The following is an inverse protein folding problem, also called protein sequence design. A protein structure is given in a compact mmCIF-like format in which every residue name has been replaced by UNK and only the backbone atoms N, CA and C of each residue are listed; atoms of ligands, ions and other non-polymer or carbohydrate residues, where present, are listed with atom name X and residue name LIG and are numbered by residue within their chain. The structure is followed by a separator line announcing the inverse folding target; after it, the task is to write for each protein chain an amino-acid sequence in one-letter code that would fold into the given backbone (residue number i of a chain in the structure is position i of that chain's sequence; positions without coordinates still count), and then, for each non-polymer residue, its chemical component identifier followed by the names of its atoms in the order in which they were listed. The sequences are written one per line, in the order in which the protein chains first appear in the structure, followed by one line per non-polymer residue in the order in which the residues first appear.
data_IF_824485628097
#
_entry.id   IF_824485628097
#
_cell.length_a   1.000
_cell.length_b   1.000
_cell.length_c   1.000
_cell.angle_alpha   90.00
_cell.angle_beta   90.00
_cell.angle_gamma   90.00
#
_symmetry.space_group_name_H-M   'P 1'
#
loop_
_entity.id
_entity.type
_entity.pdbx_description
1 polymer ?
#
# COMPACT_ATOMS: atom_id res chain seq x y z
N UNK A 1 -25.06 -13.07 -37.90
CA UNK A 1 -24.05 -13.60 -36.42
C UNK A 1 -23.79 -12.39 -36.19
N UNK A 2 -23.20 -11.38 -35.69
CA UNK A 2 -22.89 -10.01 -35.61
C UNK A 2 -21.44 -10.52 -34.86
N UNK A 3 -20.20 -10.54 -35.07
CA UNK A 3 -18.72 -10.61 -34.69
C UNK A 3 -18.78 -8.68 -33.92
N UNK A 4 -19.25 -8.74 -32.96
CA UNK A 4 -19.35 -7.71 -31.89
C UNK A 4 -18.15 -7.66 -31.06
N UNK A 5 -16.98 -6.87 -31.62
CA UNK A 5 -16.00 -6.19 -30.90
C UNK A 5 -15.23 -6.85 -30.01
N UNK A 6 -14.21 -7.42 -30.86
CA UNK A 6 -13.14 -8.17 -30.54
C UNK A 6 -12.33 -6.97 -30.54
N UNK A 7 -12.20 -6.26 -29.46
CA UNK A 7 -10.84 -5.44 -29.50
C UNK A 7 -9.68 -5.87 -28.64
N UNK A 8 -8.62 -6.09 -29.50
CA UNK A 8 -7.55 -6.09 -28.71
C UNK A 8 -6.88 -5.29 -28.94
N UNK A 9 -6.78 -4.92 -27.16
CA UNK A 9 -6.57 -3.54 -26.29
C UNK A 9 -5.16 -3.72 -26.06
N UNK A 10 -4.34 -3.25 -26.61
CA UNK A 10 -3.11 -3.33 -26.19
C UNK A 10 -2.56 -2.30 -25.11
N UNK A 11 -2.62 -2.90 -23.48
CA UNK A 11 -3.20 -1.94 -22.54
C UNK A 11 -3.45 -2.36 -21.31
N UNK A 12 -2.85 -2.14 -19.81
CA UNK A 12 -3.16 -2.28 -18.91
C UNK A 12 -4.93 -3.19 -18.57
N UNK A 13 -5.73 -3.60 -18.83
CA UNK A 13 -6.58 -3.74 -18.87
C UNK A 13 -6.93 -4.92 -18.03
N UNK A 14 -5.67 -5.81 -18.58
CA UNK A 14 -5.62 -7.15 -17.82
C UNK A 14 -5.32 -7.49 -16.71
N UNK A 15 -4.51 -6.13 -15.53
CA UNK A 15 -3.94 -6.47 -14.47
C UNK A 15 -4.74 -5.40 -13.70
N UNK A 16 -6.14 -5.37 -13.58
CA UNK A 16 -7.13 -4.68 -12.89
C UNK A 16 -7.07 -5.39 -11.75
N UNK A 17 -7.23 -5.42 -10.65
CA UNK A 17 -7.26 -6.47 -9.04
C UNK A 17 -9.03 -7.11 -9.01
N UNK A 18 -10.17 -6.38 -9.88
CA UNK A 18 -11.18 -7.11 -10.14
C UNK A 18 -11.25 -8.36 -10.75
N UNK A 19 -10.46 -8.52 -11.75
CA UNK A 19 -9.97 -9.80 -12.95
C UNK A 19 -9.03 -10.69 -12.35
N UNK A 20 -8.83 -10.45 -10.68
CA UNK A 20 -8.02 -11.94 -10.18
C UNK A 20 -9.21 -12.46 -9.75
N UNK A 21 -9.15 -14.01 -10.30
CA UNK A 21 -9.98 -15.03 -9.81
C UNK A 21 -9.54 -16.05 -8.84
N UNK A 22 -10.71 -15.71 -7.83
CA UNK A 22 -9.95 -16.24 -6.34
C UNK A 22 -11.60 -17.21 -6.48
N UNK A 23 -10.95 -18.55 -6.64
CA UNK A 23 -12.59 -19.71 -7.07
C UNK A 23 -13.22 -19.21 -5.61
N UNK A 24 -14.58 -19.44 -5.76
CA UNK A 24 -15.53 -19.37 -4.57
C UNK A 24 -15.40 -20.31 -3.25
N UNK A 25 -14.53 -21.40 -3.86
CA UNK A 25 -14.12 -22.67 -2.75
C UNK A 25 -12.40 -22.50 -2.49
N UNK A 26 -11.94 -21.16 -2.13
CA UNK A 26 -10.69 -20.94 -2.05
C UNK A 26 -10.16 -20.36 -0.42
N UNK A 27 -9.77 -20.75 0.23
CA UNK A 27 -10.11 -20.71 1.85
C UNK A 27 -8.83 -19.77 2.01
N UNK A 28 -8.06 -19.03 0.77
CA UNK A 28 -7.74 -17.16 1.21
C UNK A 28 -8.51 -16.19 1.62
N UNK A 29 -9.53 -16.04 0.78
CA UNK A 29 -10.65 -15.57 0.99
C UNK A 29 -10.88 -15.25 2.96
N UNK A 30 -11.44 -16.30 3.18
CA UNK A 30 -11.90 -16.67 4.47
C UNK A 30 -10.86 -16.29 5.53
N UNK A 31 -9.15 -16.35 5.19
CA UNK A 31 -7.92 -16.45 5.81
C UNK A 31 -8.13 -14.83 5.90
N UNK A 32 -7.87 -14.25 4.65
CA UNK A 32 -7.78 -12.59 4.76
C UNK A 32 -9.11 -11.96 5.69
N UNK A 33 -9.98 -12.76 5.62
CA UNK A 33 -11.15 -12.06 6.61
C UNK A 33 -10.93 -12.45 8.05
N UNK A 34 -10.11 -13.42 8.25
CA UNK A 34 -10.13 -13.97 9.33
C UNK A 34 -8.68 -13.11 10.22
N UNK A 35 -7.92 -13.12 9.34
CA UNK A 35 -6.46 -12.50 10.22
C UNK A 35 -6.76 -11.00 10.10
N UNK A 36 -7.85 -10.22 9.48
CA UNK A 36 -8.19 -8.65 9.75
C UNK A 36 -9.12 -9.32 11.25
N UNK A 37 -9.79 -9.88 11.63
CA UNK A 37 -11.17 -10.41 12.17
C UNK A 37 -10.08 -10.49 13.67
N UNK A 38 -9.03 -10.80 13.42
CA UNK A 38 -8.08 -11.60 14.75
C UNK A 38 -7.05 -10.38 14.96
N UNK A 39 -6.82 -9.35 13.84
CA UNK A 39 -5.90 -7.95 14.03
C UNK A 39 -4.45 -8.52 13.71
N UNK A 40 -4.59 -10.00 12.95
CA UNK A 40 -2.93 -10.86 12.57
C UNK A 40 -2.38 -10.21 11.32
N UNK A 41 -1.28 -10.44 11.43
CA UNK A 41 -0.53 -10.00 9.72
C UNK A 41 -0.49 -11.68 9.43
N UNK A 42 -1.20 -11.45 7.88
CA UNK A 42 -0.67 -12.73 7.23
C UNK A 42 0.35 -12.83 6.44
N UNK A 43 0.63 -13.86 6.84
CA UNK A 43 2.11 -14.39 5.84
C UNK A 43 1.87 -15.15 5.00
N UNK A 44 1.92 -14.76 3.29
CA UNK A 44 1.58 -16.09 2.33
C UNK A 44 2.80 -16.33 1.88
N UNK A 45 3.18 -17.43 1.53
CA UNK A 45 4.11 -18.21 0.99
C UNK A 45 3.87 -19.09 -0.18
N UNK A 46 4.67 -19.15 -1.39
CA UNK A 46 3.86 -19.78 -2.44
C UNK A 46 5.56 -19.64 -3.19
N UNK A 47 5.54 -20.47 -4.56
CA UNK A 47 6.57 -20.49 -5.63
C UNK A 47 7.00 -18.66 -6.10
N UNK A 48 7.55 -18.60 -7.22
CA UNK A 48 7.90 -16.93 -7.89
C UNK A 48 6.68 -17.75 -8.54
N UNK A 49 5.85 -16.16 -8.75
CA UNK A 49 5.19 -16.13 -9.71
C UNK A 49 3.21 -16.35 -9.73
N UNK A 50 3.01 -17.35 -7.97
CA UNK A 50 1.85 -17.58 -7.74
C UNK A 50 0.94 -16.31 -7.17
N UNK A 51 1.30 -15.28 -7.74
CA UNK A 51 -0.04 -14.33 -7.67
C UNK A 51 -0.19 -13.37 -6.42
N UNK A 52 1.46 -13.74 -5.11
CA UNK A 52 1.24 -13.40 -3.94
C UNK A 52 1.11 -11.23 -3.55
N UNK A 53 1.59 -10.79 -4.76
CA UNK A 53 1.45 -9.33 -5.19
C UNK A 53 -0.15 -9.06 -5.63
N UNK A 54 -0.16 -9.70 -6.32
CA UNK A 54 -1.72 -9.87 -6.60
C UNK A 54 -3.00 -10.01 -5.95
N UNK A 55 -2.57 -10.74 -4.76
CA UNK A 55 -3.32 -11.20 -3.41
C UNK A 55 -3.64 -9.85 -2.96
N UNK A 56 -2.61 -9.01 -2.28
CA UNK A 56 -2.78 -7.76 -1.59
C UNK A 56 -3.72 -6.87 -2.58
N UNK A 57 -3.18 -6.41 -4.18
CA UNK A 57 -3.96 -5.78 -4.81
C UNK A 57 -5.55 -6.26 -4.90
N UNK A 58 -5.26 -7.34 -5.23
CA UNK A 58 -6.78 -7.76 -4.73
C UNK A 58 -7.71 -7.46 -3.47
N UNK A 59 -6.97 -7.91 -2.53
CA UNK A 59 -7.50 -7.76 -0.68
C UNK A 59 -7.78 -6.00 -0.68
N UNK A 60 -6.78 -5.35 -0.98
CA UNK A 60 -7.51 -4.06 -0.78
C UNK A 60 -8.46 -3.33 -1.83
N UNK A 61 -8.67 -4.10 -2.95
CA UNK A 61 -9.85 -3.52 -4.07
C UNK A 61 -11.51 -4.15 -3.41
N UNK A 62 -11.34 -5.26 -2.91
CA UNK A 62 -12.34 -5.81 -2.55
C UNK A 62 -12.29 -5.58 -1.13
N UNK A 63 -11.48 -5.34 -0.38
CA UNK A 63 -12.16 -4.45 1.35
C UNK A 63 -12.66 -3.35 0.90
N UNK A 64 -12.09 -2.20 -0.25
CA UNK A 64 -12.88 -0.99 -0.49
C UNK A 64 -13.93 -1.20 -0.67
N UNK A 65 -14.31 -2.09 -1.68
CA UNK A 65 -15.97 -2.21 -2.32
C UNK A 65 -16.55 -2.62 -0.93
N UNK A 66 -16.61 -3.12 -0.15
CA UNK A 66 -17.31 -3.81 1.18
C UNK A 66 -17.76 -2.09 2.30
N UNK A 67 -19.11 -2.37 2.01
CA UNK A 67 -19.68 -1.64 2.78
C UNK A 67 -20.70 -1.87 4.20
N UNK A 68 -19.57 -1.73 4.68
CA UNK A 68 -19.54 -2.26 6.56
C UNK A 68 -19.40 -0.84 7.16
N UNK A 69 -20.63 -0.43 8.00
CA UNK A 69 -20.81 1.26 8.42
C UNK A 69 -20.05 0.60 9.79
N UNK A 70 -19.84 -0.68 10.43
CA UNK A 70 -19.25 -0.76 11.71
C UNK A 70 -17.52 -0.62 11.49
N UNK A 71 -16.71 -0.79 10.09
CA UNK A 71 -16.02 -0.67 9.45
C UNK A 71 -14.91 1.15 8.98
N UNK A 72 -13.76 1.41 9.26
CA UNK A 72 -13.35 2.11 8.49
C UNK A 72 -12.88 1.91 6.95
N UNK A 73 -13.73 2.53 6.25
CA UNK A 73 -13.01 2.36 4.92
C UNK A 73 -11.83 2.06 4.42
N UNK A 74 -11.94 1.12 3.50
CA UNK A 74 -10.04 0.70 3.09
C UNK A 74 -9.76 1.74 1.94
N UNK A 75 -8.76 1.84 2.26
CA UNK A 75 -8.23 2.41 0.32
C UNK A 75 -8.24 1.19 -0.99
N UNK A 76 -8.10 1.51 -2.11
CA UNK A 76 -8.88 1.11 -3.26
C UNK A 76 -7.03 0.21 -3.32
N UNK A 77 -6.21 0.80 -3.31
CA UNK A 77 -5.14 0.38 -3.44
C UNK A 77 -4.03 -0.09 -2.05
N UNK A 78 -3.38 -1.04 -2.28
CA UNK A 78 -2.27 -1.47 -0.99
C UNK A 78 -0.89 -0.36 -1.08
N UNK A 79 -0.51 -0.68 0.35
CA UNK A 79 0.78 0.47 0.19
C UNK A 79 1.61 -1.05 0.28
N UNK A 80 2.77 -0.72 -0.50
CA UNK A 80 4.15 -1.46 -0.84
C UNK A 80 5.29 -1.56 -0.12
N UNK A 81 5.58 -2.03 0.37
CA UNK A 81 7.61 -1.65 0.87
C UNK A 81 8.10 -2.96 0.06
N UNK A 82 9.10 -2.69 -0.49
CA UNK A 82 9.88 -3.92 -0.94
C UNK A 82 11.10 -3.84 -0.19
N UNK A 83 11.37 -4.94 0.27
CA UNK A 83 12.73 -5.20 1.23
C UNK A 83 13.61 -6.12 0.42
N UNK A 84 14.87 -5.71 1.18
CA UNK A 84 16.47 -6.23 0.29
C UNK A 84 16.98 -6.69 1.96
N UNK A 85 17.99 -7.24 1.27
CA UNK A 85 18.88 -7.83 2.63
C UNK A 85 19.07 -6.90 3.15
N UNK A 86 19.43 -5.79 2.74
CA UNK A 86 20.06 -4.18 3.71
C UNK A 86 18.89 -3.39 4.15
N UNK A 87 17.86 -3.98 3.70
CA UNK A 87 16.71 -3.19 5.03
C UNK A 87 16.96 -3.44 6.04
N UNK A 88 16.34 -1.82 6.48
CA UNK A 88 16.28 -1.79 7.99
C UNK A 88 14.89 -1.57 8.66
N UNK A 89 14.39 -1.83 9.41
CA UNK A 89 13.19 -1.32 10.41
C UNK A 89 12.58 -0.18 10.52
N UNK A 90 13.98 0.65 9.98
CA UNK A 90 13.37 2.34 10.31
C UNK A 90 12.45 2.15 8.84
N UNK A 91 13.29 1.61 7.85
CA UNK A 91 12.93 2.09 6.24
C UNK A 91 11.42 1.68 6.03
N UNK A 92 10.95 0.42 7.08
CA UNK A 92 9.19 0.50 7.02
C UNK A 92 8.63 2.03 6.67
N UNK A 93 8.92 2.45 7.87
CA UNK A 93 8.17 3.47 8.20
C UNK A 93 8.76 5.12 7.46
N UNK A 94 10.50 5.16 7.42
CA UNK A 94 10.28 7.01 6.50
C UNK A 94 11.78 6.51 5.66
N UNK A 95 11.96 7.31 4.81
CA UNK A 95 13.67 7.58 4.45
C UNK A 95 13.87 8.88 4.80
N UNK A 96 14.99 8.99 5.33
CA UNK A 96 15.57 10.52 5.15
C UNK A 96 16.73 11.16 4.27
N UNK A 97 16.40 11.46 3.71
CA UNK A 97 17.35 12.23 2.80
C UNK A 97 18.60 13.36 3.00
N UNK A 98 19.87 11.79 3.25
CA UNK A 98 20.92 13.22 4.33
C UNK A 98 21.91 14.20 3.28
N UNK A 99 22.10 13.08 2.31
CA UNK A 99 22.09 14.45 0.94
C UNK A 99 21.84 15.59 0.51
N UNK A 100 20.26 15.81 0.60
CA UNK A 100 19.96 16.50 0.53
C UNK A 100 19.84 17.75 1.58
N UNK A 101 19.76 16.86 2.83
CA UNK A 101 19.87 17.88 4.37
C UNK A 101 21.74 18.28 4.40
N UNK A 102 22.46 17.58 3.80
CA UNK A 102 23.68 18.49 3.86
C UNK A 102 23.95 19.35 3.00
N UNK A 103 22.83 19.55 1.34
CA UNK A 103 23.44 20.25 0.98
C UNK A 103 22.52 21.52 0.78
N UNK A 104 22.00 21.80 2.08
CA UNK A 104 21.17 23.01 2.38
C UNK A 104 22.14 23.47 3.13
N UNK A 105 22.87 24.03 2.65
CA UNK A 105 23.90 25.17 3.64
C UNK A 105 23.39 26.26 4.27
N UNK A 106 22.51 26.98 3.92
CA UNK A 106 21.84 27.85 4.86
C UNK A 106 20.86 27.59 5.90
N UNK A 107 20.35 26.26 6.02
CA UNK A 107 19.52 25.57 7.03
C UNK A 107 18.58 26.20 6.61
N UNK A 108 17.89 26.77 5.42
CA UNK A 108 16.81 27.25 4.80
C UNK A 108 15.66 26.11 5.31
N UNK A 109 15.56 24.53 5.21
CA UNK A 109 14.47 23.86 5.09
C UNK A 109 14.32 23.44 6.62
N UNK A 110 13.26 22.81 7.36
CA UNK A 110 13.12 22.42 8.43
C UNK A 110 13.77 20.82 7.71
N UNK A 111 13.44 20.04 9.52
CA UNK A 111 14.00 18.59 9.04
C UNK A 111 13.33 17.67 8.43
N UNK A 112 11.81 18.00 8.72
CA UNK A 112 10.79 17.59 8.15
C UNK A 112 10.47 16.77 6.44
N UNK A 113 10.93 18.62 6.20
CA UNK A 113 11.43 18.52 4.48
C UNK A 113 12.41 17.69 4.09
N UNK A 114 13.15 16.87 4.95
CA UNK A 114 14.04 15.71 4.54
C UNK A 114 13.66 14.44 4.74
N UNK A 115 12.33 14.47 5.03
CA UNK A 115 11.53 12.61 5.50
C UNK A 115 10.18 12.29 4.22
N UNK A 116 11.02 11.64 4.13
CA UNK A 116 9.29 10.70 3.08
C UNK A 116 8.95 9.74 3.88
N UNK A 117 7.81 9.40 4.14
CA UNK A 117 7.05 8.39 4.63
C UNK A 117 7.26 7.32 3.66
N UNK A 118 7.96 5.85 4.14
CA UNK A 118 7.37 4.48 3.37
C UNK A 118 6.57 3.72 4.23
N UNK A 119 5.88 2.31 3.30
CA UNK A 119 4.51 2.45 3.18
C UNK A 119 3.92 1.84 4.30
N UNK A 120 5.11 1.45 5.65
CA UNK A 120 4.03 1.38 6.90
C UNK A 120 3.97 2.64 7.71
N UNK A 121 4.94 3.64 7.19
CA UNK A 121 4.79 5.12 7.64
C UNK A 121 3.42 5.67 7.13
N UNK A 122 3.01 5.79 5.78
CA UNK A 122 1.76 5.85 5.40
C UNK A 122 0.92 5.14 5.89
N UNK A 123 0.66 3.61 5.60
CA UNK A 123 -0.42 3.08 6.79
C UNK A 123 -0.92 3.29 8.11
N UNK A 124 -0.04 4.10 8.58
CA UNK A 124 0.14 4.36 10.24
C UNK A 124 -0.41 5.83 10.12
N UNK A 125 0.10 6.98 9.43
CA UNK A 125 -0.79 8.32 9.17
C UNK A 125 -2.21 8.21 8.32
N UNK A 126 -2.48 6.95 7.24
CA UNK A 126 -3.65 6.99 6.80
C UNK A 126 -4.99 6.46 7.79
N UNK A 127 -4.43 6.34 8.60
CA UNK A 127 -5.37 5.75 9.96
C UNK A 127 -6.21 7.04 10.36
N UNK A 128 -5.38 8.20 10.40
CA UNK A 128 -5.99 9.50 10.60
C UNK A 128 -6.80 10.59 9.67
N UNK A 129 -6.06 10.18 7.96
CA UNK A 129 -6.58 10.56 7.54
C UNK A 129 -5.30 12.09 7.09
N UNK A 130 -4.47 12.52 5.85
CA UNK A 130 -4.20 14.06 5.69
C UNK A 130 -4.36 14.60 6.66
N UNK A 131 -5.67 14.99 6.67
CA UNK A 131 -6.42 16.66 7.22
C UNK A 131 -5.83 16.32 9.27
N UNK A 132 -6.29 15.16 9.09
CA UNK A 132 -6.15 15.57 11.16
C UNK A 132 -4.26 15.21 11.47
N UNK A 133 -3.90 14.46 10.70
CA UNK A 133 -2.30 14.03 10.81
C UNK A 133 -1.49 15.16 10.84
N UNK A 134 -1.86 16.15 9.82
CA UNK A 134 -0.58 17.39 9.32
C UNK A 134 -1.29 18.37 10.71
N UNK A 135 -2.67 18.59 10.57
CA UNK A 135 -3.20 19.17 11.68
C UNK A 135 -2.66 18.58 13.54
N UNK A 136 -2.50 17.60 13.46
CA UNK A 136 -1.96 17.09 14.99
C UNK A 136 -0.22 16.67 15.20
N UNK A 137 0.21 16.55 14.16
CA UNK A 137 2.06 16.15 14.56
C UNK A 137 2.85 17.66 13.93
N UNK A 138 1.62 18.28 13.09
CA UNK A 138 2.64 19.63 12.41
C UNK A 138 3.73 19.22 11.54
N UNK A 139 3.79 18.09 10.74
CA UNK A 139 4.24 17.45 9.48
C UNK A 139 4.21 17.82 8.22
N UNK A 140 3.87 19.31 7.75
CA UNK A 140 3.55 19.75 6.26
C UNK A 140 4.95 20.32 5.96
N UNK A 141 6.29 19.98 6.16
CA UNK A 141 7.22 19.64 5.31
C UNK A 141 7.86 18.23 4.68
N UNK A 142 6.93 17.35 5.13
CA UNK A 142 7.15 15.65 4.43
C UNK A 142 6.60 15.40 2.95
N UNK A 143 7.77 15.14 2.77
CA UNK A 143 7.84 15.34 0.89
C UNK A 143 6.31 14.31 0.19
N UNK A 144 6.01 12.97 0.89
CA UNK A 144 5.01 12.57 0.14
C UNK A 144 3.41 12.45 0.94
N UNK A 145 3.23 13.66 1.51
CA UNK A 145 2.15 13.58 2.42
C UNK A 145 0.91 13.36 1.40
N UNK A 146 0.73 13.74 -0.20
CA UNK A 146 -0.36 13.96 -0.86
C UNK A 146 -0.50 12.08 -1.28
N UNK A 147 0.49 11.20 -0.67
CA UNK A 147 -0.04 9.50 -0.46
C UNK A 147 -0.95 9.37 0.06
N UNK A 148 -1.78 10.14 0.94
CA UNK A 148 -2.80 9.81 1.68
C UNK A 148 -3.75 10.77 1.25
N UNK A 149 -4.87 9.52 1.70
CA UNK A 149 -6.41 10.47 1.51
C UNK A 149 -6.88 11.47 2.87
N UNK A 150 -7.55 12.11 2.24
CA UNK A 150 -7.75 13.28 3.07
C UNK A 150 -8.27 13.34 4.42
N UNK A 151 -9.57 11.80 4.50
CA UNK A 151 -9.86 10.86 5.57
C UNK A 151 -9.33 10.04 5.98
N UNK A 152 -9.57 9.85 7.15
CA UNK A 152 -9.39 7.97 7.71
C UNK A 152 -9.69 6.81 7.07
N UNK A 153 -9.30 6.19 6.36
CA UNK A 153 -9.02 4.79 5.74
C UNK A 153 -7.83 3.55 5.93
N UNK A 154 -8.83 2.13 6.32
CA UNK A 154 -7.92 1.12 6.13
C UNK A 154 -6.97 0.99 5.48
N UNK A 155 -6.21 0.44 5.85
CA UNK A 155 -5.51 0.05 4.21
C UNK A 155 -4.96 -1.16 4.39
N UNK A 156 -4.24 -2.10 3.10
CA UNK A 156 -3.70 -3.64 3.10
C UNK A 156 -2.21 -2.90 2.72
N UNK A 157 -1.26 -3.71 3.66
CA UNK A 157 0.23 -3.14 3.80
C UNK A 157 0.76 -4.53 3.13
N UNK A 158 1.88 -4.32 1.94
CA UNK A 158 2.51 -5.58 1.70
C UNK A 158 3.76 -5.41 1.31
N UNK A 159 4.16 -6.65 2.53
CA UNK A 159 6.19 -6.38 2.77
C UNK A 159 6.62 -7.41 1.89
N UNK A 160 6.96 -6.96 0.52
CA UNK A 160 7.50 -8.35 -0.38
C UNK A 160 8.79 -8.32 -0.12
N UNK A 161 9.69 -8.93 -0.46
CA UNK A 161 10.99 -9.02 -1.24
C UNK A 161 11.16 -8.67 -2.41
N UNK A 162 12.05 -7.79 -3.12
CA UNK A 162 12.73 -7.73 -4.07
C UNK A 162 13.58 -8.99 -3.84
N UNK A 163 13.20 -10.55 -4.39
CA UNK A 163 14.30 -11.35 -5.05
C UNK A 163 14.34 -10.87 -6.91
N UNK A 164 15.26 -10.70 -7.29
CA UNK A 164 15.83 -10.53 -8.26
C UNK A 164 16.46 -12.13 -8.55
N UNK A 165 15.33 -12.77 -9.40
CA UNK A 165 16.16 -13.87 -10.05
C UNK A 165 17.03 -12.93 -11.07
N UNK A 166 18.61 -13.28 -11.56
CA UNK A 166 19.24 -12.40 -12.44
C UNK A 166 18.98 -12.28 -13.91
#
# INVERSE_FOLDING_TARGET
MKVDDFKIAFGHYDNHPQYYYLSENNPLKATILLALKLGKPLLITGEPGTGKTQLAHWASWYLSAQTDESLTPFLPSPFIFHTKTTSLGKDLFYQYDAISHFQDKEGKKRVAEFISFSAMGLAIAQTEGLRNFSRKYQIDGVRNMLALAEEPHSSVLLIDEIDKAP
#
